data_IF_915515862745
#
_entry.id   IF_915515862745
#
_cell.length_a   1.000
_cell.length_b   1.000
_cell.length_c   1.000
_cell.angle_alpha   90.00
_cell.angle_beta   90.00
_cell.angle_gamma   90.00
#
_symmetry.space_group_name_H-M   'P 1'
#
loop_
_entity.id
_entity.type
_entity.pdbx_description
1 polymer ?
#
# COMPACT_ATOMS: atom_id res chain seq x y z
N UNK A 1 15.62 -2.39 -10.15
CA UNK A 1 14.99 -1.37 -9.11
C UNK A 1 13.64 -1.94 -9.28
N UNK A 2 13.10 -2.30 -7.75
CA UNK A 2 11.57 -2.06 -7.73
C UNK A 2 10.67 -1.50 -8.17
N UNK A 3 10.12 -2.08 -8.74
CA UNK A 3 9.24 -0.61 -10.08
C UNK A 3 7.51 -0.01 -8.54
N UNK A 4 7.75 -0.09 -7.18
CA UNK A 4 6.59 0.09 -6.42
C UNK A 4 7.21 1.27 -6.03
N UNK A 5 8.45 1.70 -5.84
CA UNK A 5 8.88 3.11 -5.32
C UNK A 5 8.50 4.27 -6.30
N UNK A 6 9.03 4.41 -7.97
CA UNK A 6 8.78 5.22 -9.05
C UNK A 6 6.68 4.80 -9.11
N UNK A 7 6.29 3.78 -8.84
CA UNK A 7 4.57 4.03 -8.91
C UNK A 7 4.17 4.85 -7.48
N UNK A 8 4.90 4.62 -6.61
CA UNK A 8 4.69 5.19 -5.34
C UNK A 8 4.78 7.13 -5.45
N UNK A 9 5.70 7.09 -6.19
CA UNK A 9 6.15 8.58 -6.72
C UNK A 9 5.35 9.15 -7.68
N UNK A 10 5.02 8.10 -8.32
CA UNK A 10 3.69 9.05 -9.74
C UNK A 10 2.72 8.82 -9.32
N UNK A 11 2.03 8.08 -8.24
CA UNK A 11 0.77 8.10 -7.07
C UNK A 11 0.55 9.66 -6.60
N UNK A 12 2.08 9.86 -5.67
CA UNK A 12 1.77 10.46 -4.70
C UNK A 12 0.81 12.04 -5.42
N UNK A 13 1.57 12.86 -6.48
CA UNK A 13 1.07 13.91 -6.66
C UNK A 13 -0.29 13.78 -7.57
N UNK A 14 -0.70 12.56 -7.90
CA UNK A 14 -2.50 12.49 -8.09
C UNK A 14 -2.78 12.62 -6.90
N UNK A 15 -2.57 12.24 -6.13
CA UNK A 15 -3.31 12.29 -4.38
C UNK A 15 -3.40 13.32 -3.94
N UNK A 16 -1.91 14.20 -4.46
CA UNK A 16 -2.20 15.30 -4.10
C UNK A 16 -2.78 16.41 -4.12
N UNK A 17 -2.93 15.88 -5.40
CA UNK A 17 -3.85 16.95 -6.67
C UNK A 17 -4.89 16.48 -6.58
N UNK A 18 -5.89 15.77 -6.29
CA UNK A 18 -7.12 15.50 -5.84
C UNK A 18 -7.60 15.73 -4.29
N UNK A 19 -6.77 15.49 -2.84
CA UNK A 19 -6.43 15.96 -1.78
C UNK A 19 -6.93 17.81 -2.18
N UNK A 20 -5.80 18.49 -2.43
CA UNK A 20 -6.26 20.13 -2.97
C UNK A 20 -7.07 20.52 -3.32
N UNK A 21 -7.80 19.77 -4.67
CA UNK A 21 -9.29 20.14 -5.40
C UNK A 21 -10.48 20.00 -4.03
N UNK A 22 -10.10 18.84 -3.28
CA UNK A 22 -11.64 18.61 -2.53
C UNK A 22 -11.37 19.43 -1.02
N UNK A 23 -10.54 19.64 -1.00
CA UNK A 23 -10.05 20.43 0.88
C UNK A 23 -10.55 20.11 1.47
N UNK A 24 -10.64 20.75 2.97
CA UNK A 24 -10.83 20.52 4.25
C UNK A 24 -10.28 19.13 4.87
N UNK A 25 -11.80 18.27 5.53
CA UNK A 25 -11.44 16.92 5.96
C UNK A 25 -11.24 16.09 4.62
N UNK A 26 -12.27 16.20 3.61
CA UNK A 26 -11.61 15.38 2.58
C UNK A 26 -10.74 15.30 2.38
N UNK A 27 -9.88 16.57 1.64
CA UNK A 27 -9.07 16.30 1.49
C UNK A 27 -7.60 15.94 1.75
N UNK A 28 -7.57 16.11 3.75
CA UNK A 28 -6.90 15.88 4.92
C UNK A 28 -6.88 13.88 4.64
N UNK A 29 -8.20 13.70 4.55
CA UNK A 29 -8.73 12.10 4.33
C UNK A 29 -7.92 11.33 3.54
N UNK A 30 -8.31 12.03 2.28
CA UNK A 30 -7.50 11.67 1.21
C UNK A 30 -5.82 11.30 1.39
N UNK A 31 -5.15 12.26 2.02
CA UNK A 31 -3.58 12.42 2.51
C UNK A 31 -3.24 11.27 3.08
N UNK A 32 -3.93 11.60 4.53
CA UNK A 32 -4.20 10.83 5.38
C UNK A 32 -3.95 8.84 4.92
N UNK A 33 -4.93 8.45 4.38
CA UNK A 33 -5.21 7.68 3.70
C UNK A 33 -4.71 7.29 2.50
N UNK A 34 -4.28 7.88 1.97
CA UNK A 34 -2.72 7.31 1.06
C UNK A 34 -1.42 7.35 1.49
N UNK A 35 -1.46 8.27 2.66
CA UNK A 35 -0.16 8.49 3.33
C UNK A 35 0.33 7.27 4.08
N UNK A 36 -1.30 6.59 5.00
CA UNK A 36 -1.21 5.14 5.62
C UNK A 36 -0.92 3.89 4.76
N UNK A 37 -1.82 4.21 3.47
CA UNK A 37 -1.80 3.31 2.89
C UNK A 37 -0.75 2.76 1.93
N UNK A 38 0.17 3.85 1.88
CA UNK A 38 1.44 3.37 0.93
C UNK A 38 2.36 3.32 2.17
N UNK A 39 2.51 3.73 3.31
CA UNK A 39 3.83 2.76 4.34
C UNK A 39 3.43 1.21 4.76
N UNK A 40 2.07 1.29 5.15
CA UNK A 40 1.89 -0.23 5.16
C UNK A 40 1.52 -0.94 4.30
N UNK A 41 1.36 -0.77 3.07
CA UNK A 41 1.54 -1.34 1.53
C UNK A 41 2.63 -1.50 1.55
N UNK A 42 3.84 -0.85 1.75
CA UNK A 42 5.02 -0.53 1.35
C UNK A 42 6.33 -1.52 2.42
N UNK A 43 5.64 -1.23 3.48
CA UNK A 43 6.06 -1.99 4.58
C UNK A 43 5.87 -3.63 4.50
N UNK A 44 4.91 -3.73 4.28
CA UNK A 44 4.43 -5.19 3.65
C UNK A 44 4.95 -5.66 2.76
N UNK A 45 4.69 -5.01 1.74
CA UNK A 45 5.79 -5.89 0.31
C UNK A 45 6.96 -5.73 0.54
N UNK A 46 7.67 -4.94 1.47
CA UNK A 46 9.31 -4.89 1.37
C UNK A 46 9.51 -6.21 2.39
N UNK A 47 8.81 -6.42 3.15
CA UNK A 47 8.84 -7.59 3.97
C UNK A 47 9.15 -8.92 2.99
N UNK A 48 7.39 -8.79 2.18
CA UNK A 48 7.64 -9.83 1.44
C UNK A 48 8.48 -10.14 0.79
N UNK A 49 9.17 -9.23 0.31
CA UNK A 49 10.53 -9.37 -1.06
C UNK A 49 11.31 -9.88 0.25
N UNK A 50 11.53 -9.27 1.18
CA UNK A 50 12.53 -9.35 1.93
C UNK A 50 12.69 -11.50 2.16
N UNK A 51 11.09 -11.88 3.08
CA UNK A 51 11.07 -13.32 2.84
C UNK A 51 11.14 -14.34 2.22
N UNK A 52 10.79 -13.67 0.76
CA UNK A 52 10.40 -14.54 -0.40
C UNK A 52 12.56 -14.85 -0.87
N UNK A 53 13.17 -14.08 -0.62
CA UNK A 53 14.68 -14.57 -0.83
C UNK A 53 15.64 -15.02 0.22
N UNK A 54 14.78 -15.13 1.91
CA UNK A 54 16.03 -15.72 2.45
C UNK A 54 15.00 -16.64 3.34
N UNK A 55 13.72 -16.82 3.40
CA UNK A 55 13.07 -18.31 3.73
C UNK A 55 11.51 -18.54 2.80
N UNK A 56 11.47 -18.69 1.72
CA UNK A 56 10.76 -18.77 0.99
C UNK A 56 9.75 -19.96 1.26
N UNK A 57 9.91 -21.01 2.37
CA UNK A 57 8.65 -21.82 3.07
C UNK A 57 8.09 -20.82 3.71
N UNK A 58 8.47 -19.52 4.21
CA UNK A 58 7.62 -18.94 4.52
C UNK A 58 6.64 -18.03 3.83
N UNK A 59 6.62 -17.64 2.82
CA UNK A 59 6.10 -16.65 1.83
C UNK A 59 5.01 -16.47 1.85
N UNK A 60 3.95 -17.33 1.76
CA UNK A 60 2.61 -17.41 1.91
C UNK A 60 2.58 -16.78 3.31
N UNK A 61 2.66 -17.10 5.04
CA UNK A 61 3.04 -16.38 5.88
C UNK A 61 2.81 -15.10 5.65
N UNK A 62 4.22 -14.42 4.98
CA UNK A 62 4.45 -12.69 5.02
C UNK A 62 3.18 -12.77 3.83
N UNK A 63 2.61 -13.30 2.83
CA UNK A 63 1.68 -12.67 2.17
C UNK A 63 0.35 -12.11 3.47
N UNK A 64 -0.07 -13.65 4.30
CA UNK A 64 -1.10 -13.50 5.08
C UNK A 64 -0.90 -12.33 6.44
N UNK A 65 -0.07 -12.17 6.28
CA UNK A 65 0.17 -11.00 7.79
C UNK A 65 0.77 -9.68 7.00
N UNK A 66 0.60 -9.57 5.85
CA UNK A 66 1.08 -8.42 4.58
C UNK A 66 -0.34 -7.94 4.89
N UNK A 67 -1.13 -9.25 4.37
CA UNK A 67 -2.91 -8.82 4.13
C UNK A 67 -3.08 -7.65 5.49
N UNK A 68 -3.13 -8.71 6.43
CA UNK A 68 -3.71 -8.64 7.88
C UNK A 68 -3.28 -7.40 8.69
N UNK A 69 -2.13 -6.57 8.29
CA UNK A 69 -1.64 -5.27 8.67
C UNK A 69 -2.37 -4.30 7.61
N UNK A 70 -2.63 -4.65 6.39
CA UNK A 70 -3.44 -3.70 5.58
C UNK A 70 -4.88 -3.49 6.35
N UNK A 71 -5.59 -4.69 6.77
CA UNK A 71 -6.77 -4.99 7.23
C UNK A 71 -6.83 -4.08 8.79
N UNK A 72 -5.56 -4.37 9.35
CA UNK A 72 -5.52 -3.59 10.59
C UNK A 72 -4.95 -1.98 10.26
N UNK A 73 -4.53 -1.69 9.27
CA UNK A 73 -4.65 -0.40 9.07
C UNK A 73 -5.59 0.60 8.89
N UNK A 74 -6.39 0.13 7.38
CA UNK A 74 -7.40 0.23 7.25
C UNK A 74 -8.65 0.33 8.70
N UNK A 75 -8.67 -0.72 9.10
CA UNK A 75 -9.97 -0.69 10.24
C UNK A 75 -9.46 0.06 11.54
N UNK A 76 -8.55 0.12 11.97
CA UNK A 76 -7.91 0.99 12.87
C UNK A 76 -7.76 2.37 12.69
N UNK A 77 -7.82 2.84 11.37
CA UNK A 77 -7.28 4.25 10.76
C UNK A 77 -8.64 4.56 10.99
N UNK A 78 -9.94 3.85 10.30
CA UNK A 78 -11.18 4.28 9.75
C UNK A 78 -11.65 4.81 11.47
N UNK A 79 -11.86 3.24 12.10
CA UNK A 79 -12.16 3.84 13.97
C UNK A 79 -11.57 5.13 14.33
N UNK A 80 -10.41 4.94 14.18
CA UNK A 80 -9.49 6.45 15.10
C UNK A 80 -10.43 7.91 14.43
N UNK A 81 -10.10 7.67 13.42
CA UNK A 81 -11.20 9.12 12.69
C UNK A 81 -12.79 9.21 12.90
N UNK A 82 -13.63 8.05 13.43
CA UNK A 82 -14.75 8.11 13.81
C UNK A 82 -15.39 8.05 14.76
N UNK A 83 -14.55 7.57 16.03
CA UNK A 83 -14.51 7.62 17.29
C UNK A 83 -13.81 8.72 18.27
N UNK A 84 -12.56 9.18 17.52
CA UNK A 84 -12.30 10.52 17.91
C UNK A 84 -12.49 12.00 17.62
N UNK A 85 -13.78 12.43 18.00
CA UNK A 85 -14.07 13.73 17.49
C UNK A 85 -13.25 14.61 17.35
N UNK A 86 -11.77 15.09 18.02
CA UNK A 86 -11.11 16.28 17.56
C UNK A 86 -10.87 15.93 15.72
N UNK A 87 -10.40 14.16 15.84
CA UNK A 87 -10.27 13.82 14.76
C UNK A 87 -10.91 13.54 13.52
N UNK A 88 -12.27 13.29 13.80
CA UNK A 88 -13.44 13.38 12.96
C UNK A 88 -14.05 14.88 12.19
N UNK A 89 -13.69 15.96 13.21
CA UNK A 89 -13.47 16.95 12.60
C UNK A 89 -12.79 17.39 11.45
N UNK A 90 -11.15 16.70 11.03
CA UNK A 90 -10.34 16.73 10.18
C UNK A 90 -10.41 16.26 9.26
N UNK A 91 -10.84 14.68 9.73
CA UNK A 91 -10.56 13.67 8.39
C UNK A 91 -11.96 13.40 8.59
N UNK A 92 -12.56 13.19 7.21
CA UNK A 92 -13.88 11.85 6.80
C UNK A 92 -13.06 10.98 6.50
N UNK A 93 -13.54 10.09 7.24
CA UNK A 93 -13.15 8.44 7.25
C UNK A 93 -13.57 7.71 5.68
N UNK A 94 -14.48 8.26 5.72
CA UNK A 94 -14.72 7.71 4.25
C UNK A 94 -14.09 7.95 2.95
N UNK A 95 -13.23 9.16 2.76
CA UNK A 95 -12.22 9.38 1.69
C UNK A 95 -10.96 8.83 2.23
N UNK A 96 -10.97 8.58 3.85
CA UNK A 96 -9.39 8.11 4.31
C UNK A 96 -9.71 6.60 3.59
N UNK A 97 -10.73 5.63 3.86
CA UNK A 97 -10.94 4.13 2.99
C UNK A 97 -10.97 4.65 1.52
N UNK A 98 -11.29 5.11 1.13
CA UNK A 98 -11.29 5.16 0.08
C UNK A 98 -9.80 5.05 -0.71
N UNK A 99 -8.84 5.93 -0.25
CA UNK A 99 -7.38 6.30 -0.85
C UNK A 99 -6.72 5.36 -0.16
N UNK A 100 -6.63 4.55 1.34
CA UNK A 100 -5.94 3.78 1.54
C UNK A 100 -6.22 2.76 0.31
N UNK A 101 -7.27 2.37 0.63
CA UNK A 101 -7.71 1.26 -0.90
C UNK A 101 -6.78 1.55 -2.19
N UNK A 102 -7.54 2.61 -2.95
CA UNK A 102 -6.74 2.94 -3.95
C UNK A 102 -5.13 2.84 -3.55
N UNK A 103 -4.42 3.36 -2.58
CA UNK A 103 -3.18 3.02 -2.69
C UNK A 103 -2.49 1.77 -2.54
N UNK A 104 -3.29 0.79 -1.40
CA UNK A 104 -2.99 -0.60 -1.70
C UNK A 104 -3.11 -1.31 -3.44
N UNK A 105 -4.34 -0.80 -3.60
CA UNK A 105 -4.19 -1.17 -5.03
C UNK A 105 -3.31 -1.03 -6.01
N UNK A 106 -3.16 0.51 -5.81
CA UNK A 106 -1.62 0.31 -7.07
C UNK A 106 -0.29 -0.10 -6.17
N UNK A 107 -0.29 -0.38 -5.07
CA UNK A 107 1.00 -1.26 -4.78
C UNK A 107 0.92 -2.85 -5.27
N UNK A 108 -0.45 -3.11 -5.01
CA UNK A 108 -0.46 -4.86 -5.30
C UNK A 108 -0.21 -5.19 -6.85
N UNK A 109 -0.95 -4.11 -7.55
CA UNK A 109 -0.48 -4.48 -8.96
C UNK A 109 1.06 -3.69 -9.40
N UNK A 110 1.72 -2.72 -9.17
CA UNK A 110 3.03 -2.76 -9.34
C UNK A 110 3.88 -3.77 -8.75
N UNK A 111 3.82 -4.32 -7.16
CA UNK A 111 3.93 -5.58 -6.62
C UNK A 111 4.23 -6.80 -7.13
N UNK A 112 3.24 -7.58 -8.10
CA UNK A 112 2.78 -8.24 -8.91
C UNK A 112 3.60 -8.11 -10.32
N UNK A 113 3.77 -6.56 -10.99
CA UNK A 113 4.66 -7.02 -12.04
C UNK A 113 6.03 -7.15 -11.45
N UNK A 114 6.55 -6.77 -10.68
CA UNK A 114 7.75 -7.30 -10.01
C UNK A 114 8.02 -8.30 -9.66
N UNK A 115 7.08 -8.92 -9.27
CA UNK A 115 6.61 -10.68 -8.83
C UNK A 115 7.08 -11.51 -10.13
N UNK A 116 6.23 -11.16 -11.28
CA UNK A 116 6.14 -11.51 -12.51
C UNK A 116 7.57 -11.61 -13.42
N UNK A 117 8.53 -10.48 -13.43
CA UNK A 117 9.40 -10.08 -13.56
C UNK A 117 10.48 -11.35 -12.85
N UNK A 118 10.58 -11.56 -11.40
CA UNK A 118 11.18 -11.83 -11.23
C UNK A 118 11.47 -13.83 -11.45
N UNK A 119 10.20 -13.75 -11.39
CA UNK A 119 9.95 -15.56 -12.02
C UNK A 119 10.36 -16.02 -13.79
N UNK A 120 10.37 -14.69 -14.52
CA UNK A 120 10.89 -14.24 -15.84
C UNK A 120 12.23 -14.53 -15.66
N UNK A 121 13.11 -13.93 -15.02
CA UNK A 121 14.23 -13.87 -14.91
C UNK A 121 15.26 -15.21 -14.62
N UNK A 122 14.15 -15.63 -13.28
CA UNK A 122 14.62 -17.27 -12.46
C UNK A 122 14.39 -18.37 -14.22
N UNK A 123 13.26 -18.16 -14.28
CA UNK A 123 12.88 -19.26 -15.54
C UNK A 123 14.28 -19.31 -17.04
N UNK A 124 14.46 -17.87 -17.38
CA UNK A 124 15.72 -17.46 -18.28
C UNK A 124 16.58 -18.83 -17.86
N UNK A 125 17.24 -17.96 -16.69
CA UNK A 125 18.38 -18.65 -16.09
C UNK A 125 18.67 -20.27 -15.84
N UNK A 126 17.53 -20.76 -15.79
CA UNK A 126 17.16 -22.22 -15.66
C UNK A 126 17.17 -23.22 -17.21
N UNK A 127 17.01 -22.41 -18.29
CA UNK A 127 17.18 -22.91 -19.37
C UNK A 127 17.95 -22.61 -20.06
N UNK A 128 19.05 -22.03 -19.62
CA UNK A 128 20.29 -21.59 -20.18
C UNK A 128 21.81 -23.04 -19.64
N UNK A 129 21.28 -23.81 -17.97
CA UNK A 129 21.55 -24.78 -17.40
C UNK A 129 21.38 -25.66 -18.51
#
# INVERSE_FOLDING_TARGET
MSRTVPALFAALPVAALVAWRLGGALGTGVLAGFLLGCAVGGLAHAWQVHTMRHNPENAFGAFGLGFLAKVLGLGLGAAAFNAIEPLALRVDWRTYLLAFIGAVLVLMVAGTFDHLRFLKECSARRQAL
#
